data_IF_150172747378
#
_entry.id   IF_150172747378
#
_cell.length_a   1.000
_cell.length_b   1.000
_cell.length_c   1.000
_cell.angle_alpha   90.00
_cell.angle_beta   90.00
_cell.angle_gamma   90.00
#
_symmetry.space_group_name_H-M   'P 1'
#
loop_
_entity.id
_entity.type
_entity.pdbx_description
1 polymer ?
#
# COMPACT_ATOMS: atom_id res chain seq x y z
N UNK A 1 13.99 -7.46 -7.17
CA UNK A 1 13.20 -6.50 -6.25
C UNK A 1 12.21 -7.17 -6.86
N UNK A 2 11.26 -7.92 -6.56
CA UNK A 2 9.61 -8.48 -6.95
C UNK A 2 9.06 -7.00 -6.53
N UNK A 3 8.64 -6.53 -8.20
CA UNK A 3 7.26 -5.03 -8.37
C UNK A 3 6.75 -6.20 -7.48
N UNK A 4 5.07 -5.33 -6.86
CA UNK A 4 4.13 -5.85 -6.38
C UNK A 4 3.06 -5.42 -7.94
N UNK A 5 2.67 -6.26 -8.26
CA UNK A 5 1.57 -5.52 -9.63
C UNK A 5 0.18 -5.11 -8.91
N UNK A 6 0.10 -4.42 -9.38
CA UNK A 6 -1.53 -3.50 -9.41
C UNK A 6 -2.67 -4.55 -9.29
N UNK A 7 -3.40 -5.66 -9.06
CA UNK A 7 -3.53 -6.30 -8.62
C UNK A 7 -3.50 -6.91 -7.33
N UNK A 8 -1.91 -7.24 -7.06
CA UNK A 8 -1.62 -7.72 -5.70
C UNK A 8 -1.46 -6.55 -4.48
N UNK A 9 -1.33 -4.70 -5.11
CA UNK A 9 -1.60 -3.61 -4.04
C UNK A 9 -2.82 -3.67 -3.83
N UNK A 10 -3.70 -3.69 -4.70
CA UNK A 10 -5.28 -3.60 -4.43
C UNK A 10 -5.89 -4.58 -3.50
N UNK A 11 -5.03 -6.02 -3.35
CA UNK A 11 -5.71 -7.21 -2.89
C UNK A 11 -4.89 -6.47 -1.18
N UNK A 12 -3.77 -6.30 -1.06
CA UNK A 12 -3.47 -5.87 -0.14
C UNK A 12 -4.32 -4.86 0.63
N UNK A 13 -4.49 -4.07 -0.04
CA UNK A 13 -5.01 -2.11 0.33
C UNK A 13 -6.48 -2.80 1.08
N UNK A 14 -7.49 -3.87 0.44
CA UNK A 14 -8.22 -4.40 0.94
C UNK A 14 -8.64 -5.30 2.19
N UNK A 15 -7.29 -5.71 3.16
CA UNK A 15 -7.15 -6.84 4.11
C UNK A 15 -7.78 -5.65 5.18
N UNK A 16 -8.43 -6.54 6.09
CA UNK A 16 -8.45 -6.32 7.39
C UNK A 16 -7.41 -5.58 8.21
N UNK A 17 -7.64 -4.57 8.82
CA UNK A 17 -6.59 -3.38 9.20
C UNK A 17 -6.18 -4.30 10.68
N UNK A 18 -4.79 -3.80 11.02
CA UNK A 18 -3.04 -2.66 10.54
C UNK A 18 -3.05 -2.84 9.47
N UNK A 19 -2.87 -2.39 8.49
CA UNK A 19 -1.55 -2.69 7.16
C UNK A 19 -0.23 -2.37 7.48
N UNK A 20 0.34 -3.09 7.03
CA UNK A 20 2.21 -2.93 7.44
C UNK A 20 2.30 -3.02 5.90
N UNK A 21 2.41 -1.40 5.33
CA UNK A 21 3.01 -0.93 4.38
C UNK A 21 4.72 -0.49 4.47
N UNK A 22 5.81 -0.92 4.93
CA UNK A 22 6.79 -0.46 5.42
C UNK A 22 7.73 -0.54 4.59
N UNK A 23 8.66 0.31 3.59
CA UNK A 23 9.31 0.22 2.73
C UNK A 23 8.63 -0.29 1.27
N UNK A 24 6.81 -0.31 1.34
CA UNK A 24 6.73 -1.24 0.01
C UNK A 24 6.73 0.33 -0.95
N UNK A 25 7.21 0.34 -2.04
CA UNK A 25 6.46 1.60 -3.39
C UNK A 25 5.54 1.65 -3.63
N UNK A 26 4.85 2.98 -3.65
CA UNK A 26 3.54 2.99 -3.97
C UNK A 26 3.15 3.79 -4.89
N UNK A 27 4.14 4.53 -5.31
CA UNK A 27 4.20 5.97 -6.10
C UNK A 27 3.64 6.15 -7.55
N UNK A 28 3.37 4.31 -8.02
CA UNK A 28 2.57 4.47 -8.96
C UNK A 28 0.94 4.25 -9.04
N UNK A 29 0.89 3.83 -7.30
CA UNK A 29 -0.51 3.00 -7.01
C UNK A 29 -1.56 4.03 -6.89
N UNK A 30 -2.77 4.08 -7.51
CA UNK A 30 -3.77 4.19 -7.40
C UNK A 30 -4.39 4.53 -6.21
N UNK A 31 -4.18 5.56 -5.13
CA UNK A 31 -4.49 5.22 -3.53
C UNK A 31 -6.05 6.37 -3.43
N UNK A 32 -6.62 6.56 -4.31
CA UNK A 32 -7.74 7.46 -4.54
C UNK A 32 -9.11 6.73 -3.66
N UNK A 33 -9.80 7.36 -2.59
CA UNK A 33 -10.64 6.86 -1.66
C UNK A 33 -9.74 5.00 -0.85
N UNK A 34 -8.94 5.24 -0.84
CA UNK A 34 -8.28 4.07 0.06
C UNK A 34 -8.29 4.25 1.31
N UNK A 35 -8.49 3.91 2.52
CA UNK A 35 -8.56 4.22 3.90
C UNK A 35 -7.40 3.74 4.45
N UNK A 36 -6.33 4.53 4.75
CA UNK A 36 -5.12 4.14 5.25
C UNK A 36 -5.45 4.35 6.66
N UNK A 37 -5.95 4.80 7.62
CA UNK A 37 -6.09 4.67 8.77
C UNK A 37 -5.62 3.37 9.30
N UNK A 38 -5.10 3.66 10.64
CA UNK A 38 -4.22 2.40 11.39
C UNK A 38 -3.05 1.65 10.26
N UNK A 39 -3.17 2.45 9.35
CA UNK A 39 -1.78 1.77 8.45
C UNK A 39 0.06 2.32 8.92
N UNK A 40 0.53 1.37 8.86
CA UNK A 40 2.20 1.18 9.19
C UNK A 40 2.92 1.51 8.07
N UNK A 41 3.04 2.99 7.66
CA UNK A 41 3.73 3.82 6.71
C UNK A 41 5.04 4.31 6.34
N UNK A 42 5.77 3.58 7.72
CA UNK A 42 6.85 4.06 7.62
C UNK A 42 8.11 3.69 6.71
N UNK A 43 8.71 4.73 5.95
CA UNK A 43 9.58 4.45 4.63
C UNK A 43 8.68 4.18 3.33
N UNK A 44 7.41 4.05 3.39
CA UNK A 44 6.70 3.79 2.13
C UNK A 44 6.84 5.22 1.11
N UNK A 45 6.87 4.78 -0.29
CA UNK A 45 7.03 5.52 -1.59
C UNK A 45 5.90 6.15 -1.69
N UNK A 46 4.65 7.19 -1.69
CA UNK A 46 3.85 7.66 -2.23
C UNK A 46 3.54 8.95 -2.99
N UNK A 47 5.12 8.75 -3.50
CA UNK A 47 5.16 9.85 -4.80
C UNK A 47 4.24 9.92 -6.11
#
# INVERSE_FOLDING_TARGET
MTELSRYQILDLLNRPKPLWLVNIDLGDANLSGVDLNGANLHMANLN
#
